data_IF_846453329987
#
_entry.id   IF_846453329987
#
_cell.length_a   1.000
_cell.length_b   1.000
_cell.length_c   1.000
_cell.angle_alpha   90.00
_cell.angle_beta   90.00
_cell.angle_gamma   90.00
#
_symmetry.space_group_name_H-M   'P 1'
#
loop_
_entity.id
_entity.type
_entity.pdbx_description
1 polymer ?
#
# COMPACT_ATOMS: atom_id res chain seq x y z
N UNK A 1 22.70 -12.63 -21.38
CA UNK A 1 22.73 -11.78 -20.55
C UNK A 1 21.74 -11.36 -20.08
N UNK A 2 20.71 -11.62 -19.63
CA UNK A 2 19.41 -10.62 -19.25
C UNK A 2 19.73 -9.79 -18.68
N UNK A 3 19.41 -8.35 -18.78
CA UNK A 3 19.44 -7.33 -17.85
C UNK A 3 18.22 -7.70 -17.09
N UNK A 4 18.34 -7.38 -16.11
CA UNK A 4 16.88 -7.50 -15.15
C UNK A 4 17.50 -5.83 -15.00
N UNK A 5 16.55 -5.13 -15.34
CA UNK A 5 15.99 -3.98 -15.24
C UNK A 5 15.45 -3.70 -14.19
N UNK A 6 16.37 -3.17 -12.51
CA UNK A 6 15.73 -3.74 -11.43
C UNK A 6 13.91 -2.73 -11.61
N UNK A 7 13.11 -3.60 -12.06
CA UNK A 7 11.66 -2.73 -11.78
C UNK A 7 11.45 -2.32 -10.16
N UNK A 8 11.20 -1.27 -10.02
CA UNK A 8 10.70 -1.05 -8.14
C UNK A 8 9.76 -2.25 -8.20
N UNK A 9 10.15 -2.46 -7.18
CA UNK A 9 8.92 -3.94 -6.57
C UNK A 9 7.70 -2.79 -5.53
N UNK A 10 7.16 -2.84 -6.59
CA UNK A 10 5.41 -2.01 -6.07
C UNK A 10 4.69 -2.93 -5.31
N UNK A 11 4.07 -2.79 -4.52
CA UNK A 11 2.68 -3.35 -4.11
C UNK A 11 1.72 -2.39 -3.75
N UNK A 12 0.47 -3.04 -4.59
CA UNK A 12 -0.90 -2.45 -4.29
C UNK A 12 -1.23 -3.24 -3.44
N UNK A 13 -1.95 -2.40 -2.48
CA UNK A 13 -2.66 -2.48 -1.14
C UNK A 13 -4.16 -2.33 -1.11
N UNK A 14 -5.34 -2.68 -1.17
CA UNK A 14 -6.91 -2.04 -1.04
C UNK A 14 -7.41 -2.49 0.55
N UNK A 15 -7.75 -1.48 1.52
CA UNK A 15 -8.51 -1.86 2.23
C UNK A 15 -9.53 -0.56 2.65
N UNK A 16 -10.24 -1.18 3.76
CA UNK A 16 -11.74 0.16 3.51
C UNK A 16 -11.55 -0.08 4.73
N UNK A 17 -11.85 1.24 5.23
CA UNK A 17 -12.01 1.93 6.76
C UNK A 17 -12.38 3.33 6.43
N UNK A 18 -12.89 3.93 8.16
CA UNK A 18 -13.29 5.08 8.06
C UNK A 18 -12.98 6.07 8.11
N UNK A 19 -11.30 6.41 8.63
CA UNK A 19 -10.84 7.29 8.43
C UNK A 19 -9.17 7.10 7.97
N UNK A 20 -8.43 8.18 7.71
CA UNK A 20 -7.09 8.41 7.08
C UNK A 20 -6.37 7.80 7.73
N UNK A 21 -6.55 7.69 9.34
CA UNK A 21 -5.57 6.86 10.26
C UNK A 21 -5.91 5.83 10.62
N UNK A 22 -7.25 4.96 10.10
CA UNK A 22 -7.30 3.33 10.06
C UNK A 22 -6.99 3.14 8.69
N UNK A 23 -7.33 3.40 7.45
CA UNK A 23 -6.59 3.03 6.01
C UNK A 23 -4.91 2.89 6.24
N UNK A 24 -4.50 4.01 6.47
CA UNK A 24 -2.87 3.72 7.46
C UNK A 24 -2.60 2.46 8.17
N UNK A 25 -3.30 2.43 9.27
CA UNK A 25 -2.68 1.55 9.99
C UNK A 25 -3.36 0.03 9.88
N UNK A 26 -4.14 -0.11 8.25
CA UNK A 26 -4.86 -1.65 7.87
C UNK A 26 -3.54 -1.48 6.71
N UNK A 27 -2.91 -0.61 6.10
CA UNK A 27 -2.45 -1.03 5.07
C UNK A 27 -0.66 -1.19 4.93
N UNK A 28 -0.26 -0.61 6.20
CA UNK A 28 1.03 -0.40 6.40
C UNK A 28 2.01 -2.07 6.76
N UNK A 29 0.90 -2.35 7.54
CA UNK A 29 1.31 -3.66 8.08
C UNK A 29 0.85 -5.10 6.85
N UNK A 30 0.22 -4.57 6.03
CA UNK A 30 0.30 -5.25 4.43
C UNK A 30 1.42 -5.30 3.92
N UNK A 31 2.24 -4.00 3.78
CA UNK A 31 3.16 -3.92 3.10
C UNK A 31 4.11 -4.48 3.94
N UNK A 32 4.34 -4.36 5.18
CA UNK A 32 5.73 -4.75 6.24
C UNK A 32 5.77 -6.18 5.48
N UNK A 33 4.29 -7.02 6.10
CA UNK A 33 4.53 -8.30 5.86
C UNK A 33 4.94 -8.68 4.23
N UNK A 34 4.83 -7.71 3.30
CA UNK A 34 5.35 -8.31 2.26
C UNK A 34 6.62 -8.17 1.89
N UNK A 35 7.07 -6.83 2.27
CA UNK A 35 8.25 -6.44 1.87
C UNK A 35 9.35 -7.10 2.83
N UNK A 36 9.16 -7.15 4.29
CA UNK A 36 9.50 -7.63 5.63
C UNK A 36 9.34 -6.88 6.26
N UNK A 37 9.47 -6.67 7.86
CA UNK A 37 9.29 -5.65 8.55
C UNK A 37 10.72 -4.87 9.02
N UNK A 38 11.83 -5.10 8.39
CA UNK A 38 12.96 -4.24 8.23
C UNK A 38 13.02 -3.58 6.89
N UNK A 39 11.97 -3.19 6.07
CA UNK A 39 12.29 -3.25 4.75
C UNK A 39 11.98 -1.21 4.71
N UNK A 40 12.47 -0.54 4.03
CA UNK A 40 12.17 0.99 4.32
C UNK A 40 10.84 1.01 2.83
N UNK A 41 9.80 1.15 3.28
CA UNK A 41 8.86 1.51 2.53
C UNK A 41 8.13 2.65 2.08
N UNK A 42 8.11 3.13 1.20
CA UNK A 42 7.59 4.85 0.79
C UNK A 42 6.10 4.62 0.17
N UNK A 43 5.18 5.51 0.45
CA UNK A 43 3.96 5.62 -0.51
C UNK A 43 4.14 6.23 -1.66
N UNK A 44 3.86 5.48 -3.10
CA UNK A 44 4.13 6.10 -4.24
C UNK A 44 2.83 6.79 -4.69
N UNK A 45 1.61 6.25 -4.34
CA UNK A 45 0.16 6.65 -4.46
C UNK A 45 -0.28 6.28 -3.37
N UNK A 46 -1.94 6.60 -3.41
CA UNK A 46 -2.91 6.56 -2.52
C UNK A 46 -4.17 7.21 -3.36
N UNK A 47 -5.27 6.08 -3.40
CA UNK A 47 -6.88 6.76 -3.92
C UNK A 47 -7.75 6.13 -3.00
N UNK A 48 -8.23 6.84 -2.86
CA UNK A 48 -9.76 6.76 -2.17
C UNK A 48 -10.67 7.07 -2.97
N UNK A 49 -11.81 6.09 -2.86
CA UNK A 49 -13.24 6.39 -3.24
C UNK A 49 -13.91 5.82 -2.02
N UNK A 50 -15.34 5.80 -2.21
CA UNK A 50 -16.62 5.52 -0.91
C UNK A 50 -16.35 4.29 -1.34
N UNK A 51 -17.02 3.96 -0.13
CA UNK A 51 -16.89 1.75 -0.16
C UNK A 51 -18.76 1.77 -0.58
N UNK A 52 -18.94 0.98 -1.60
CA UNK A 52 -19.99 1.14 -2.42
C UNK A 52 -21.22 0.37 -1.75
N UNK A 53 -20.75 -0.76 -0.74
CA UNK A 53 -21.02 -1.36 0.70
C UNK A 53 -21.37 -1.19 1.79
N UNK A 54 -20.71 0.04 2.11
CA UNK A 54 -20.62 0.53 3.38
C UNK A 54 -20.49 2.29 3.33
N UNK A 55 -21.67 2.54 3.23
CA UNK A 55 -21.65 3.97 3.54
C UNK A 55 -20.63 5.34 4.48
N UNK A 56 -20.35 4.19 5.29
CA UNK A 56 -19.26 4.97 6.10
C UNK A 56 -18.00 5.26 6.12
N UNK A 57 -18.09 4.38 5.02
CA UNK A 57 -16.47 3.90 4.76
C UNK A 57 -15.78 4.28 3.55
N UNK A 58 -14.54 3.98 3.58
CA UNK A 58 -13.89 4.61 2.16
C UNK A 58 -12.94 3.17 1.91
N UNK A 59 -13.06 2.82 0.95
CA UNK A 59 -12.07 1.71 -0.27
C UNK A 59 -10.75 2.54 -0.40
N UNK A 60 -10.00 2.51 0.12
CA UNK A 60 -8.15 2.98 -0.48
C UNK A 60 -7.69 2.12 -1.01
N UNK A 61 -6.93 2.46 -2.53
CA UNK A 61 -5.80 1.56 -2.65
C UNK A 61 -4.52 2.01 -2.56
N UNK A 62 -3.60 1.57 -1.77
CA UNK A 62 -2.32 2.39 -1.59
C UNK A 62 -1.11 1.60 -2.69
N UNK A 63 -0.17 2.34 -3.11
CA UNK A 63 0.60 1.72 -3.67
C UNK A 63 2.03 2.08 -3.12
N UNK A 64 2.50 1.26 -2.51
CA UNK A 64 4.14 0.85 -1.51
C UNK A 64 5.15 0.91 -2.97
N UNK A 65 6.21 1.35 -2.42
CA UNK A 65 7.82 0.88 -3.18
C UNK A 65 8.72 0.59 -2.21
N UNK A 66 9.16 -0.88 -1.92
CA UNK A 66 10.44 -0.76 -1.32
C UNK A 66 11.74 0.26 -1.65
N UNK A 67 12.61 0.62 -1.18
CA UNK A 67 13.49 1.32 -1.46
C UNK A 67 14.84 0.20 -1.02
N UNK A 68 15.94 0.36 -2.14
CA UNK A 68 17.11 -0.53 -1.42
C UNK A 68 17.89 0.39 -1.41
N UNK A 69 18.49 0.45 0.11
CA UNK A 69 19.53 1.47 0.51
C UNK A 69 20.52 0.60 0.65
#
# INVERSE_FOLDING_TARGET
MHKTDPFPFELSVTVSERTPAAIEAAAYPLAERFFGSDAEVHVVSAKVQPDPDHHDRFTATVVFRRTIT
#
